data_IF_658601010474
#
_entry.id   IF_658601010474
#
_cell.length_a   1.000
_cell.length_b   1.000
_cell.length_c   1.000
_cell.angle_alpha   90.00
_cell.angle_beta   90.00
_cell.angle_gamma   90.00
#
_symmetry.space_group_name_H-M   'P 1'
#
loop_
_entity.id
_entity.type
_entity.pdbx_description
1 polymer ?
#
# COMPACT_ATOMS: atom_id res chain seq x y z
N UNK A 1 1.75 -10.47 -23.21
CA UNK A 1 0.93 -10.25 -22.31
C UNK A 1 1.41 -11.71 -21.86
N UNK A 2 2.69 -11.94 -21.48
CA UNK A 2 3.29 -13.34 -20.91
C UNK A 2 3.11 -13.29 -19.53
N UNK A 3 3.31 -12.00 -18.57
CA UNK A 3 3.00 -12.38 -17.35
C UNK A 3 1.89 -12.56 -16.58
N UNK A 4 0.77 -12.10 -17.95
CA UNK A 4 -0.37 -11.82 -17.65
C UNK A 4 -1.44 -13.29 -17.41
N UNK A 5 -0.62 -13.61 -19.02
CA UNK A 5 -1.27 -15.22 -19.41
C UNK A 5 -0.30 -15.90 -18.44
N UNK A 6 0.07 -16.12 -17.95
CA UNK A 6 0.79 -17.00 -16.57
C UNK A 6 0.23 -17.26 -15.01
N UNK A 7 -0.58 -15.46 -14.98
CA UNK A 7 -1.12 -15.31 -13.79
C UNK A 7 -0.05 -14.86 -12.83
N UNK A 8 1.20 -14.64 -13.33
CA UNK A 8 2.31 -13.74 -11.95
C UNK A 8 1.64 -12.55 -12.10
N UNK A 9 0.55 -12.01 -12.86
CA UNK A 9 0.33 -10.33 -12.24
C UNK A 9 -0.94 -10.56 -13.01
N UNK A 10 -1.63 -9.54 -12.13
CA UNK A 10 -3.26 -9.36 -12.65
C UNK A 10 -3.51 -7.71 -12.63
N UNK A 11 -3.76 -7.01 -13.77
CA UNK A 11 -4.66 -5.66 -13.68
C UNK A 11 -4.57 -5.09 -15.56
N UNK A 12 -4.58 -4.18 -15.39
CA UNK A 12 -5.22 -3.79 -17.05
C UNK A 12 -3.60 -2.99 -17.55
N UNK A 13 -3.69 -2.95 -18.87
CA UNK A 13 -2.95 -2.21 -19.85
C UNK A 13 -3.61 -1.28 -20.59
N UNK A 14 -3.51 0.02 -20.41
CA UNK A 14 -4.25 1.17 -21.18
C UNK A 14 -2.76 1.52 -21.79
N UNK A 15 -2.96 0.99 -23.21
CA UNK A 15 -2.14 1.09 -24.43
C UNK A 15 -2.21 3.12 -25.15
N UNK A 16 -3.11 3.62 -24.78
CA UNK A 16 -3.32 4.86 -25.32
C UNK A 16 -2.52 5.66 -24.25
N UNK A 17 -2.96 5.79 -22.71
CA UNK A 17 -1.39 6.32 -21.44
C UNK A 17 -0.12 5.54 -21.77
N UNK A 18 0.15 4.38 -22.43
CA UNK A 18 1.13 3.71 -22.17
C UNK A 18 1.62 3.15 -21.04
N UNK A 19 0.04 3.40 -19.86
CA UNK A 19 0.52 2.62 -18.64
C UNK A 19 0.07 1.44 -18.41
N UNK A 20 0.80 0.74 -17.26
CA UNK A 20 0.35 -0.65 -16.67
C UNK A 20 0.07 -0.51 -15.26
N UNK A 21 -1.18 -0.27 -14.73
CA UNK A 21 -2.11 -0.80 -13.57
C UNK A 21 -2.00 -2.07 -12.98
N UNK A 22 -1.54 -1.91 -12.28
CA UNK A 22 -1.36 -3.67 -11.31
C UNK A 22 -2.27 -3.62 -10.21
N UNK A 23 -2.92 -4.78 -9.81
CA UNK A 23 -3.91 -4.92 -9.42
C UNK A 23 -3.46 -5.69 -7.69
N UNK A 24 -2.56 -7.04 -8.98
CA UNK A 24 -1.71 -8.53 -7.89
C UNK A 24 -0.51 -8.71 -8.48
N UNK A 25 0.49 -9.28 -7.53
CA UNK A 25 1.71 -9.45 -8.18
C UNK A 25 1.62 -10.63 -7.25
N UNK A 26 2.25 -12.11 -7.82
CA UNK A 26 2.08 -13.23 -7.33
C UNK A 26 3.17 -13.09 -6.01
N UNK A 27 2.96 -13.49 -4.80
CA UNK A 27 4.22 -13.52 -3.86
C UNK A 27 5.28 -14.54 -3.91
N UNK A 28 6.27 -13.98 -3.83
CA UNK A 28 7.78 -14.70 -3.51
C UNK A 28 8.33 -14.68 -1.99
N UNK A 29 9.69 -15.54 -2.16
CA UNK A 29 10.27 -15.40 -0.76
C UNK A 29 11.25 -13.99 -1.54
N UNK A 30 11.22 -13.54 -0.42
CA UNK A 30 11.86 -12.46 -0.15
C UNK A 30 13.83 -12.27 0.75
N UNK A 31 14.30 -11.41 0.24
CA UNK A 31 15.06 -11.38 1.23
C UNK A 31 15.50 -10.49 2.16
N UNK A 32 16.25 -10.54 3.29
CA UNK A 32 16.17 -9.61 4.26
C UNK A 32 16.21 -8.28 4.52
N UNK A 33 16.89 -7.82 3.13
CA UNK A 33 16.78 -6.14 2.67
C UNK A 33 15.57 -5.63 2.37
N UNK A 34 14.66 -6.75 1.56
CA UNK A 34 13.58 -6.62 0.80
C UNK A 34 12.27 -6.57 2.00
N UNK A 35 12.59 -7.40 3.45
CA UNK A 35 11.94 -8.00 4.66
C UNK A 35 12.00 -6.20 5.14
N UNK A 36 13.25 -5.46 5.59
CA UNK A 36 13.55 -4.66 5.91
C UNK A 36 12.86 -3.30 5.38
N UNK A 37 12.86 -3.31 4.09
CA UNK A 37 11.93 -2.61 2.83
C UNK A 37 10.55 -2.61 3.85
N UNK A 38 10.01 -3.84 3.45
CA UNK A 38 8.58 -3.87 3.62
C UNK A 38 8.06 -3.44 5.01
N UNK A 39 9.25 -3.61 6.40
CA UNK A 39 8.87 -2.87 7.50
C UNK A 39 9.37 -1.21 7.16
N UNK A 40 9.75 -0.94 6.73
CA UNK A 40 9.89 0.28 6.70
C UNK A 40 8.28 0.91 6.38
N UNK A 41 7.95 0.74 4.86
CA UNK A 41 7.10 0.98 4.94
C UNK A 41 5.83 0.47 5.54
N UNK A 42 5.76 -0.17 6.28
CA UNK A 42 4.81 -0.10 7.08
C UNK A 42 4.47 0.31 7.69
N UNK A 43 6.22 0.57 8.96
CA UNK A 43 6.55 1.92 9.81
C UNK A 43 6.32 3.61 9.45
N UNK A 44 6.13 3.74 7.92
CA UNK A 44 5.57 4.81 7.42
C UNK A 44 4.49 5.45 7.22
N UNK A 45 3.65 4.16 6.94
CA UNK A 45 2.17 4.04 7.29
C UNK A 45 1.19 4.49 8.11
N UNK A 46 1.84 3.58 9.31
CA UNK A 46 1.24 3.63 10.39
C UNK A 46 1.65 5.04 10.92
N UNK A 47 2.94 5.60 10.79
CA UNK A 47 3.08 6.36 11.16
C UNK A 47 2.23 7.79 10.93
N UNK A 48 1.83 7.37 9.08
CA UNK A 48 0.99 8.28 8.53
C UNK A 48 -0.64 8.66 9.65
N UNK A 49 -1.11 7.00 9.48
CA UNK A 49 -2.31 7.08 10.47
C UNK A 49 -2.16 7.46 11.48
N UNK A 50 -1.23 7.87 12.28
CA UNK A 50 -1.20 8.10 13.99
C UNK A 50 -1.33 9.86 13.66
N UNK A 51 -0.59 10.27 12.44
CA UNK A 51 -0.51 11.75 12.16
C UNK A 51 -1.41 12.43 12.17
N UNK A 52 -2.87 11.51 11.09
CA UNK A 52 -4.31 11.79 11.20
C UNK A 52 -5.13 11.65 12.43
N UNK A 53 -4.54 10.71 12.98
CA UNK A 53 -5.81 10.16 14.29
C UNK A 53 -4.90 11.58 15.07
N UNK A 54 -4.14 11.82 15.57
CA UNK A 54 -3.66 13.22 16.28
C UNK A 54 -4.53 14.68 15.58
N UNK A 55 -4.09 14.79 14.41
CA UNK A 55 -5.00 15.82 13.88
C UNK A 55 -6.33 16.18 13.79
N UNK A 56 -7.29 15.02 14.24
CA UNK A 56 -8.64 14.68 14.26
C UNK A 56 -8.77 14.71 15.69
N UNK A 57 -8.22 14.54 16.87
CA UNK A 57 -8.23 14.92 18.29
C UNK A 57 -7.96 16.27 18.70
N UNK A 58 -6.92 16.79 17.63
CA UNK A 58 -7.16 18.69 18.07
C UNK A 58 -8.24 19.27 17.45
N UNK A 59 -8.81 18.65 16.12
CA UNK A 59 -9.97 19.50 15.77
C UNK A 59 -11.31 19.09 16.25
N UNK A 60 -11.65 18.18 17.07
CA UNK A 60 -12.73 17.38 17.22
C UNK A 60 -12.69 16.53 18.99
N UNK A 61 -12.37 17.47 19.59
CA UNK A 61 -12.90 17.26 21.00
C UNK A 61 -13.51 16.14 21.44
N UNK A 62 -14.97 15.85 20.93
CA UNK A 62 -16.21 15.35 20.87
C UNK A 62 -15.94 13.60 20.41
N UNK A 63 -15.10 13.14 19.35
CA UNK A 63 -14.91 12.24 18.75
C UNK A 63 -14.32 11.40 19.79
N UNK A 64 -13.28 12.01 20.53
CA UNK A 64 -11.78 11.01 21.30
C UNK A 64 -12.97 10.82 22.63
N UNK A 65 -13.93 10.90 22.57
CA UNK A 65 -14.59 10.30 24.22
C UNK A 65 -15.78 8.88 23.90
N UNK A 66 -15.53 8.30 22.52
CA UNK A 66 -16.18 7.03 21.83
C UNK A 66 -15.46 6.10 21.52
N UNK A 67 -13.97 6.26 21.26
CA UNK A 67 -13.20 5.35 20.38
C UNK A 67 -12.30 4.81 21.70
#
# INVERSE_FOLDING_TARGET
MKALSLGLIKGSIDQVLEEATLTWVQPRVLSLDQANLLQSRVAEWSKDVKGIVNLMQSEIPEVAIHL
#
